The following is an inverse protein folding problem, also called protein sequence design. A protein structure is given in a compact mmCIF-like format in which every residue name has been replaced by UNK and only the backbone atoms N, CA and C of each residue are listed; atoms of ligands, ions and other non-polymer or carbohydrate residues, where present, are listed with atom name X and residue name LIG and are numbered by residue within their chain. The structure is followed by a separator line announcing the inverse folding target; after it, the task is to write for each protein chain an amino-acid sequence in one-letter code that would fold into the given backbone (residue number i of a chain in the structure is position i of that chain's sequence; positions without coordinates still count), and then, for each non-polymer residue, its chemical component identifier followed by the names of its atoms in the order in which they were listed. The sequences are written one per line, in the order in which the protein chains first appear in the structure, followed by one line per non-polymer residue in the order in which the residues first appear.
data_IF_487819094982
#
_entry.id   IF_487819094982
#
_cell.length_a   1.000
_cell.length_b   1.000
_cell.length_c   1.000
_cell.angle_alpha   90.00
_cell.angle_beta   90.00
_cell.angle_gamma   90.00
#
_symmetry.space_group_name_H-M   'P 1'
#
loop_
_entity.id
_entity.type
_entity.pdbx_description
1 polymer ?
#
# COMPACT_ATOMS: atom_id res chain seq x y z
N UNK A 1 30.46 4.54 9.22
CA UNK A 1 29.40 3.55 9.78
C UNK A 1 29.20 4.42 10.43
N UNK A 2 28.61 5.49 10.53
CA UNK A 2 27.63 6.60 11.71
C UNK A 2 26.53 5.75 12.13
N UNK A 3 26.47 5.22 12.95
CA UNK A 3 25.20 4.62 13.85
C UNK A 3 23.81 5.35 14.05
N UNK A 4 22.96 5.30 13.75
CA UNK A 4 21.74 6.55 13.74
C UNK A 4 21.54 6.13 14.86
N UNK A 5 21.52 7.15 16.40
CA UNK A 5 21.01 7.24 17.49
C UNK A 5 19.92 7.67 17.30
N UNK A 6 18.39 6.81 17.85
CA UNK A 6 17.58 7.44 17.99
C UNK A 6 17.77 7.83 19.56
N UNK A 7 17.88 8.81 19.95
CA UNK A 7 18.11 9.27 21.64
C UNK A 7 16.64 9.40 22.22
N UNK A 8 16.67 8.47 22.97
CA UNK A 8 15.60 8.79 24.02
C UNK A 8 14.88 7.61 24.79
N UNK A 9 13.74 7.41 24.91
CA UNK A 9 13.15 5.84 25.17
C UNK A 9 12.36 6.11 24.45
N UNK A 10 12.87 5.07 23.47
CA UNK A 10 12.02 4.25 22.34
C UNK A 10 11.54 3.13 22.47
N UNK A 11 11.21 2.46 23.46
CA UNK A 11 10.65 1.28 23.87
C UNK A 11 9.44 1.41 24.00
N UNK A 12 8.75 2.96 24.63
CA UNK A 12 7.73 3.45 24.67
C UNK A 12 7.13 3.13 23.14
N UNK A 13 7.48 3.70 22.04
CA UNK A 13 7.13 3.36 20.91
C UNK A 13 7.03 2.33 20.01
N UNK A 14 7.67 0.70 20.67
CA UNK A 14 7.06 -0.32 20.40
C UNK A 14 5.48 -0.81 20.56
N UNK A 15 4.74 -0.60 19.31
CA UNK A 15 3.22 -0.90 19.24
C UNK A 15 3.25 -2.60 18.86
N UNK A 16 4.44 -2.75 18.30
CA UNK A 16 4.48 -4.61 17.32
C UNK A 16 5.91 -5.17 18.01
N UNK A 17 5.48 -6.26 18.59
CA UNK A 17 6.82 -6.54 19.06
C UNK A 17 7.98 -6.92 18.89
N UNK A 18 8.74 -6.86 17.28
CA UNK A 18 10.10 -7.17 16.60
C UNK A 18 10.15 -5.85 15.92
N UNK A 19 9.60 -4.39 16.43
CA UNK A 19 10.14 -3.31 15.68
C UNK A 19 11.57 -2.93 15.67
N UNK A 20 12.26 -2.52 14.53
CA UNK A 20 14.09 -2.33 14.49
C UNK A 20 13.84 -0.61 15.45
N UNK A 21 14.82 -0.22 15.95
CA UNK A 21 14.88 1.09 16.24
C UNK A 21 14.49 1.96 15.06
N UNK A 22 15.10 1.55 13.95
CA UNK A 22 15.33 2.11 12.74
C UNK A 22 13.50 2.51 12.45
N UNK A 23 12.91 1.71 12.34
CA UNK A 23 11.37 1.61 12.38
C UNK A 23 10.81 2.15 13.09
N UNK A 24 11.03 2.41 13.80
CA UNK A 24 10.47 3.47 15.42
C UNK A 24 10.83 4.76 14.94
N UNK A 25 11.67 5.71 14.03
CA UNK A 25 12.13 6.60 14.02
C UNK A 25 11.14 7.74 13.51
N UNK A 26 9.94 7.17 12.50
CA UNK A 26 8.97 7.82 12.35
C UNK A 26 7.66 8.56 13.51
N UNK A 27 7.56 7.12 14.66
CA UNK A 27 6.80 7.68 15.62
C UNK A 27 7.37 8.58 16.88
N UNK A 28 9.02 8.50 16.79
CA UNK A 28 9.93 8.87 17.83
C UNK A 28 9.98 10.85 17.05
N UNK A 29 10.04 10.72 15.86
CA UNK A 29 10.07 12.24 15.58
C UNK A 29 8.61 12.86 15.42
N UNK A 30 7.88 12.06 14.98
CA UNK A 30 6.32 12.75 15.34
C UNK A 30 5.85 13.22 16.81
N UNK A 31 6.55 12.44 17.75
CA UNK A 31 6.45 12.71 19.37
C UNK A 31 7.19 14.36 19.46
N UNK A 32 8.59 14.00 19.29
CA UNK A 32 9.26 15.24 18.98
C UNK A 32 9.07 16.36 18.67
N UNK A 33 8.26 16.59 17.50
CA UNK A 33 7.48 17.62 17.08
C UNK A 33 6.27 18.11 17.59
N UNK A 34 5.55 17.13 18.31
CA UNK A 34 4.60 17.55 19.18
C UNK A 34 4.94 18.31 20.27
N UNK A 35 6.20 17.54 21.24
CA UNK A 35 6.70 18.05 21.89
C UNK A 35 7.68 18.98 22.47
N UNK A 36 7.68 19.66 21.04
CA UNK A 36 8.42 20.79 20.70
C UNK A 36 7.19 22.52 20.09
N UNK A 37 5.57 21.56 20.08
CA UNK A 37 4.87 22.28 19.91
C UNK A 37 4.64 22.84 18.15
N UNK A 38 5.42 21.82 17.37
CA UNK A 38 5.57 22.32 15.79
C UNK A 38 4.54 21.29 14.80
N UNK A 39 3.97 21.65 13.70
CA UNK A 39 3.31 21.30 13.34
C UNK A 39 3.65 19.78 12.49
N UNK A 40 2.80 18.98 12.28
CA UNK A 40 3.50 17.60 11.68
C UNK A 40 3.49 17.50 10.26
N UNK A 41 4.82 16.98 10.15
CA UNK A 41 5.29 16.85 8.55
C UNK A 41 4.03 16.83 7.44
N UNK A 42 2.82 16.39 8.14
CA UNK A 42 1.49 16.04 6.75
C UNK A 42 0.49 16.37 7.46
N UNK A 43 -0.41 16.93 6.86
CA UNK A 43 -1.78 16.88 7.80
C UNK A 43 -3.07 15.71 8.00
N UNK A 44 -3.09 15.49 8.75
CA UNK A 44 -3.69 14.47 8.89
C UNK A 44 -3.47 13.69 10.28
N UNK A 45 -4.50 12.45 10.42
CA UNK A 45 -4.51 11.51 11.70
C UNK A 45 -3.46 10.62 11.14
N UNK A 46 -2.37 10.78 11.55
CA UNK A 46 -1.30 9.61 12.00
C UNK A 46 -1.68 8.20 12.56
N UNK A 47 -1.81 7.46 12.05
CA UNK A 47 -1.79 6.16 12.64
C UNK A 47 -0.69 5.30 11.99
N UNK A 48 -0.66 4.26 13.18
CA UNK A 48 0.66 3.21 13.63
C UNK A 48 0.33 2.04 13.30
N UNK A 49 0.39 0.86 12.42
CA UNK A 49 -0.12 -0.50 12.51
C UNK A 49 -0.14 -0.97 13.88
N UNK A 50 -0.53 -2.13 14.51
CA UNK A 50 -0.03 -2.76 15.52
C UNK A 50 0.46 -3.55 15.51
N UNK A 51 0.51 -4.14 14.75
CA UNK A 51 0.69 -5.79 14.15
C UNK A 51 1.58 -6.19 13.51
N UNK A 52 2.55 -7.55 13.84
CA UNK A 52 3.95 -8.21 12.54
C UNK A 52 3.11 -8.54 11.67
N UNK A 53 2.70 -7.98 10.69
CA UNK A 53 2.83 -8.38 9.18
C UNK A 53 3.77 -7.62 8.28
N UNK A 54 4.79 -7.81 8.08
CA UNK A 54 6.06 -7.83 7.10
C UNK A 54 5.67 -6.50 6.12
N UNK A 55 4.48 -6.40 5.25
CA UNK A 55 3.48 -5.86 4.51
C UNK A 55 2.99 -4.67 4.74
N UNK A 56 2.81 -4.30 6.12
CA UNK A 56 1.86 -3.27 6.22
C UNK A 56 2.93 -1.84 6.71
N UNK A 57 1.86 -0.74 6.96
CA UNK A 57 2.50 0.68 6.35
C UNK A 57 3.37 1.11 7.56
N UNK A 58 4.54 1.23 8.24
CA UNK A 58 5.56 1.84 9.27
C UNK A 58 4.63 3.03 9.63
N UNK A 59 3.45 3.97 8.50
CA UNK A 59 3.17 5.16 9.20
C UNK A 59 2.01 5.07 7.63
N UNK A 60 0.59 5.47 8.42
CA UNK A 60 -0.30 6.10 7.10
C UNK A 60 -0.97 7.36 7.85
N UNK A 61 -1.30 8.04 7.15
CA UNK A 61 -1.91 9.67 7.75
C UNK A 61 -3.32 9.41 6.44
N UNK A 62 -4.52 9.34 7.23
CA UNK A 62 -5.55 9.49 6.84
C UNK A 62 -6.15 11.33 6.91
N UNK A 63 -6.05 11.32 5.42
CA UNK A 63 -7.01 12.74 5.42
C UNK A 63 -7.91 13.10 4.38
N UNK A 64 -8.50 14.37 4.60
CA UNK A 64 -9.75 14.94 3.85
C UNK A 64 -10.32 14.31 2.37
N UNK A 65 -8.93 14.45 1.83
CA UNK A 65 -8.68 14.14 0.25
C UNK A 65 -8.07 12.60 -0.47
N UNK A 66 -7.10 12.28 0.38
CA UNK A 66 -6.17 11.07 0.02
C UNK A 66 -5.89 10.05 1.14
N UNK A 67 -5.79 8.58 1.19
CA UNK A 67 -4.74 8.07 2.23
C UNK A 67 -4.12 8.01 2.14
N UNK A 68 -3.25 8.49 2.71
CA UNK A 68 -1.07 8.26 2.18
C UNK A 68 -0.53 7.02 3.36
N UNK A 69 0.00 6.82 2.57
CA UNK A 69 1.15 5.93 3.02
C UNK A 69 2.71 6.18 3.05
N UNK A 70 3.13 6.23 3.61
CA UNK A 70 4.81 7.05 4.12
C UNK A 70 5.69 6.34 4.51
N UNK A 71 6.37 5.89 3.71
CA UNK A 71 7.17 5.19 3.97
C UNK A 71 9.15 5.56 4.15
N UNK A 72 9.44 5.90 5.15
CA UNK A 72 10.56 6.26 6.07
C UNK A 72 11.72 5.06 5.80
N UNK A 73 12.76 5.45 5.07
CA UNK A 73 13.62 4.06 4.70
C UNK A 73 15.42 4.85 5.73
N UNK A 74 15.12 4.09 6.38
CA UNK A 74 16.11 4.70 7.72
C UNK A 74 17.43 3.75 7.69
N UNK A 75 18.13 3.15 6.70
CA UNK A 75 19.20 2.26 7.30
C UNK A 75 18.45 0.33 7.17
N UNK A 76 17.25 0.58 7.12
CA UNK A 76 16.80 -0.97 7.12
C UNK A 76 16.21 -1.64 6.09
N UNK A 77 16.28 -2.68 5.68
CA UNK A 77 16.14 -3.71 4.55
C UNK A 77 14.12 -3.67 4.12
N UNK A 78 14.14 -3.16 2.98
CA UNK A 78 12.66 -3.13 2.62
C UNK A 78 12.14 -3.58 1.56
N UNK A 79 11.51 -4.65 1.80
CA UNK A 79 10.31 -5.36 0.25
C UNK A 79 9.88 -4.07 -0.27
N UNK A 80 10.71 -3.50 -1.23
CA UNK A 80 9.81 -2.18 -1.75
C UNK A 80 8.49 -2.05 -2.41
N UNK A 81 8.87 -3.30 -3.76
CA UNK A 81 7.74 -3.93 -4.37
C UNK A 81 6.52 -4.27 -3.88
N UNK A 82 6.66 -5.16 -2.67
CA UNK A 82 5.92 -5.65 -2.26
C UNK A 82 4.94 -4.96 -1.38
N UNK A 83 5.52 -4.04 -0.50
CA UNK A 83 4.75 -2.80 0.43
C UNK A 83 4.02 -1.95 -0.67
N UNK A 84 4.48 -1.39 -2.13
CA UNK A 84 4.41 -0.53 -3.42
C UNK A 84 2.96 -1.21 -3.32
N UNK A 85 3.07 -2.43 -3.76
CA UNK A 85 1.90 -3.48 -4.31
C UNK A 85 0.75 -3.62 -3.12
N UNK A 86 1.15 -3.99 -2.06
CA UNK A 86 0.22 -3.73 -0.90
C UNK A 86 -0.58 -2.46 -1.16
N UNK A 87 -0.13 -1.54 -0.42
CA UNK A 87 -0.66 -0.08 -0.22
C UNK A 87 -1.15 0.09 -1.58
N UNK A 88 -1.26 -0.08 -3.00
CA UNK A 88 -2.05 0.51 -4.02
C UNK A 88 -3.11 -0.40 -3.95
N UNK A 89 -3.23 -1.74 -3.44
CA UNK A 89 -4.06 -2.32 -3.32
C UNK A 89 -5.15 -2.00 -2.51
N UNK A 90 -4.80 -1.64 -1.81
CA UNK A 90 -5.53 -1.34 -0.43
C UNK A 90 -6.33 0.05 -0.41
N UNK A 91 -5.57 0.71 -1.74
CA UNK A 91 -5.77 2.41 -1.79
C UNK A 91 -5.20 3.45 -1.02
N UNK A 92 -4.49 2.78 -0.65
CA UNK A 92 -2.97 4.08 -0.20
C UNK A 92 -2.53 4.53 -1.81
N UNK A 93 -2.08 5.83 -1.86
CA UNK A 93 -0.79 6.15 -2.42
C UNK A 93 0.17 5.98 -1.69
N UNK A 94 1.53 5.22 -2.24
CA UNK A 94 2.69 5.89 -1.17
C UNK A 94 3.78 5.93 -1.75
N UNK A 95 4.06 7.02 -0.88
CA UNK A 95 5.52 7.76 -0.72
C UNK A 95 6.77 7.06 -0.08
N UNK A 96 7.83 7.07 -0.70
CA UNK A 96 9.22 6.24 -0.02
C UNK A 96 9.79 7.86 0.34
N UNK A 97 10.19 8.26 0.93
CA UNK A 97 11.16 8.85 1.65
C UNK A 97 12.57 8.09 2.02
N UNK A 98 14.07 8.36 1.80
CA UNK A 98 14.84 7.99 2.32
C UNK A 98 15.50 8.71 2.98
N UNK A 99 16.42 8.42 4.00
CA UNK A 99 17.73 9.15 4.71
C UNK A 99 18.65 9.40 4.11
N UNK A 100 19.01 11.22 3.47
CA UNK A 100 20.12 11.45 2.96
C UNK A 100 21.61 10.16 2.99
N UNK A 101 21.67 9.70 4.53
CA UNK A 101 23.03 8.54 4.14
C UNK A 101 22.80 7.56 4.12
N UNK A 102 21.16 7.22 3.24
CA UNK A 102 20.99 6.04 2.59
C UNK A 102 20.32 5.82 1.50
N UNK A 103 21.45 6.28 0.80
CA UNK A 103 21.59 6.35 -1.01
C UNK A 103 21.62 5.45 -1.27
N UNK A 104 22.13 4.37 -0.97
CA UNK A 104 22.57 2.81 -1.56
C UNK A 104 21.15 2.33 -1.46
N UNK A 105 19.68 2.65 -0.36
CA UNK A 105 18.27 2.08 -0.55
C UNK A 105 17.84 2.82 -1.33
N UNK A 106 18.44 3.82 -1.70
CA UNK A 106 17.45 4.73 -2.41
C UNK A 106 17.56 3.87 -4.25
N UNK A 107 18.67 3.84 -4.33
CA UNK A 107 19.51 3.12 -5.50
C UNK A 107 18.20 1.86 -5.40
N UNK A 108 18.44 0.92 -4.27
CA UNK A 108 17.81 -0.63 -4.49
C UNK A 108 16.81 -0.52 -4.40
N UNK A 109 15.93 0.37 -4.20
CA UNK A 109 14.14 0.88 -4.26
C UNK A 109 13.78 1.20 -6.03
N UNK A 110 14.88 2.10 -6.52
CA UNK A 110 14.68 2.14 -7.87
C UNK A 110 14.60 1.26 -9.02
N UNK A 111 16.23 0.07 -8.02
CA UNK A 111 15.87 -0.89 -9.22
C UNK A 111 14.81 -1.93 -9.07
N UNK A 112 14.15 -1.94 -7.75
CA UNK A 112 12.90 -3.13 -7.41
C UNK A 112 11.48 -2.36 -8.14
N UNK A 113 11.61 -1.19 -8.40
CA UNK A 113 10.64 -0.20 -8.65
C UNK A 113 10.15 -0.48 -10.32
N UNK A 114 11.43 -0.05 -10.92
CA UNK A 114 11.55 -0.12 -12.10
C UNK A 114 11.11 -0.93 -13.36
N UNK A 115 10.86 -1.59 -13.32
CA UNK A 115 10.43 -2.82 -14.19
C UNK A 115 8.89 -2.20 -14.15
N UNK A 116 8.20 -1.96 -13.24
CA UNK A 116 6.36 -1.32 -13.06
C UNK A 116 6.33 -0.04 -12.82
N UNK A 117 7.46 1.05 -12.47
CA UNK A 117 7.34 2.48 -12.73
C UNK A 117 7.73 3.38 -13.98
N UNK A 118 6.84 3.61 -14.08
CA UNK A 118 6.88 4.94 -15.16
C UNK A 118 8.29 6.11 -14.64
N UNK A 119 8.59 6.40 -15.97
CA UNK A 119 9.64 7.76 -15.51
C UNK A 119 9.31 8.62 -16.10
N UNK A 120 9.44 10.10 -15.40
CA UNK A 120 10.56 10.28 -14.36
C UNK A 120 9.65 10.13 -12.72
N UNK A 121 10.60 9.79 -12.33
CA UNK A 121 9.79 9.35 -10.79
C UNK A 121 11.31 10.31 -9.73
N UNK A 122 10.35 10.99 -8.87
CA UNK A 122 11.30 11.63 -7.67
C UNK A 122 10.90 10.95 -6.21
N UNK A 123 12.04 10.06 -5.88
CA UNK A 123 11.75 9.38 -4.29
C UNK A 123 11.82 11.08 -3.24
N UNK A 124 11.63 10.60 -2.27
CA UNK A 124 11.37 11.74 -1.62
C UNK A 124 12.73 11.67 -0.11
N UNK A 125 13.34 12.91 0.54
CA UNK A 125 14.49 13.00 1.36
C UNK A 125 13.96 12.76 2.26
N UNK A 126 14.87 12.96 3.34
CA UNK A 126 14.32 13.53 4.65
C UNK A 126 16.12 13.37 5.28
N UNK A 127 16.56 15.16 5.73
CA UNK A 127 17.73 15.38 6.43
C UNK A 127 17.15 15.40 8.13
N UNK A 128 17.68 14.56 9.17
CA UNK A 128 17.09 15.15 10.26
C UNK A 128 18.71 15.84 10.75
N UNK A 129 19.53 16.12 10.22
CA UNK A 129 20.11 17.37 10.91
C UNK A 129 20.34 18.52 10.43
N UNK A 130 19.73 18.59 9.22
CA UNK A 130 19.16 19.98 8.55
C UNK A 130 17.30 20.13 8.55
N UNK A 131 17.34 19.54 9.38
CA UNK A 131 15.40 19.28 9.72
C UNK A 131 14.72 19.50 8.42
N UNK A 132 15.00 19.19 7.09
CA UNK A 132 14.30 19.04 5.69
C UNK A 132 13.82 17.85 5.73
N UNK A 133 12.84 18.21 4.75
CA UNK A 133 11.59 16.74 4.83
C UNK A 133 11.49 16.90 3.17
N UNK A 134 11.21 16.51 2.07
CA UNK A 134 11.06 16.13 0.96
C UNK A 134 10.27 15.05 0.52
N UNK A 135 9.10 14.96 0.11
CA UNK A 135 8.10 13.38 0.30
C UNK A 135 8.13 12.99 -1.12
N UNK A 136 8.68 13.40 -2.15
CA UNK A 136 8.90 13.16 -3.96
C UNK A 136 7.54 12.68 -4.27
N UNK A 137 7.62 12.36 -5.27
CA UNK A 137 6.38 11.90 -5.99
C UNK A 137 5.39 10.80 -5.52
N UNK A 138 4.12 10.49 -5.44
CA UNK A 138 3.30 9.38 -5.46
C UNK A 138 3.24 8.51 -6.04
N UNK A 139 3.85 7.23 -5.30
CA UNK A 139 2.87 6.39 -6.20
C UNK A 139 1.71 5.58 -6.51
N UNK A 140 1.27 5.62 -7.62
CA UNK A 140 -0.38 5.32 -7.87
C UNK A 140 -0.29 4.04 -9.37
N UNK A 141 -1.49 4.12 -9.30
CA UNK A 141 -1.86 3.09 -10.33
C UNK A 141 -1.55 3.82 -11.87
N UNK A 142 -1.91 5.13 -11.63
CA UNK A 142 -1.20 6.25 -13.04
C UNK A 142 0.24 6.14 -13.38
N UNK A 143 1.10 5.86 -12.77
CA UNK A 143 2.35 5.73 -12.93
C UNK A 143 3.04 4.44 -12.56
N UNK A 144 2.43 3.12 -11.97
CA UNK A 144 3.10 1.98 -11.53
C UNK A 144 2.14 1.03 -12.10
N UNK A 145 2.75 0.28 -12.83
CA UNK A 145 2.18 -1.23 -13.53
C UNK A 145 1.69 -2.06 -12.63
N UNK A 146 0.50 -2.52 -12.49
CA UNK A 146 0.24 -4.05 -11.32
C UNK A 146 0.41 -4.80 -11.85
N UNK A 147 0.94 -5.66 -12.55
CA UNK A 147 0.92 -6.95 -13.35
C UNK A 147 0.03 -8.17 -12.32
N UNK A 148 -0.86 -8.71 -12.69
CA UNK A 148 -1.27 -10.09 -11.85
C UNK A 148 -0.62 -10.83 -12.18
N UNK A 149 0.28 -11.62 -10.99
CA UNK A 149 1.16 -12.95 -11.09
C UNK A 149 0.74 -13.99 -10.50
N UNK A 150 -0.54 -14.27 -9.72
CA UNK A 150 -0.90 -15.09 -8.93
C UNK A 150 -2.34 -15.19 -8.95
N UNK A 151 -3.39 -16.06 -9.12
CA UNK A 151 -4.75 -16.64 -8.42
C UNK A 151 -4.80 -15.51 -6.74
N UNK A 152 -4.02 -15.67 -6.07
CA UNK A 152 -4.02 -15.10 -4.90
C UNK A 152 -4.63 -13.34 -5.22
N UNK A 153 -4.48 -12.57 -6.06
CA UNK A 153 -4.91 -11.35 -6.27
C UNK A 153 -6.64 -11.86 -6.37
N UNK A 154 -7.19 -12.56 -6.34
CA UNK A 154 -8.77 -13.08 -6.63
C UNK A 154 -8.88 -13.77 -5.57
N UNK A 155 -8.10 -13.75 -4.06
CA UNK A 155 -9.02 -14.71 -2.98
C UNK A 155 -8.90 -13.44 -2.15
N UNK A 156 -10.27 -12.69 -1.94
CA UNK A 156 -10.55 -11.96 -0.80
C UNK A 156 -9.74 -12.24 0.36
N UNK A 157 -9.90 -13.30 0.55
CA UNK A 157 -9.02 -13.56 2.15
C UNK A 157 -7.71 -13.95 2.15
N UNK A 158 -6.87 -13.68 1.15
CA UNK A 158 -5.61 -13.18 0.81
C UNK A 158 -5.46 -11.65 0.77
N UNK A 159 -6.50 -11.15 0.90
CA UNK A 159 -6.13 -9.52 0.93
C UNK A 159 -6.90 -9.14 2.02
N UNK A 160 -7.34 -9.72 2.62
CA UNK A 160 -8.25 -9.08 3.86
C UNK A 160 -7.00 -9.18 5.17
N UNK A 161 -6.47 -8.16 5.37
CA UNK A 161 -5.41 -7.79 6.34
C UNK A 161 -6.31 -7.43 7.40
N UNK A 162 -6.22 -8.27 8.37
CA UNK A 162 -6.83 -8.28 9.56
C UNK A 162 -8.87 -7.63 10.07
N UNK A 163 -9.12 -8.92 10.97
CA UNK A 163 -10.56 -8.58 11.56
C UNK A 163 -10.67 -7.24 11.86
N UNK A 164 -10.03 -6.38 11.81
CA UNK A 164 -10.54 -5.16 12.58
C UNK A 164 -9.15 -4.06 11.88
N UNK A 165 -8.43 -3.96 11.22
CA UNK A 165 -7.59 -2.91 10.92
C UNK A 165 -7.57 -2.01 9.40
N UNK A 166 -7.20 -1.17 9.43
CA UNK A 166 -7.18 -0.18 7.93
C UNK A 166 -7.25 -0.91 6.28
N UNK A 167 -7.18 -2.15 6.71
CA UNK A 167 -6.86 -2.98 5.17
C UNK A 167 -8.00 -3.80 5.26
N UNK A 168 -9.18 -3.05 4.93
CA UNK A 168 -10.30 -4.07 4.89
C UNK A 168 -10.97 -4.01 3.78
N UNK A 169 -11.60 -5.15 2.96
CA UNK A 169 -12.15 -5.07 1.83
C UNK A 169 -14.04 -5.39 2.30
N UNK A 170 -14.49 -4.35 1.65
CA UNK A 170 -15.77 -4.17 1.45
C UNK A 170 -16.95 -5.47 1.10
N UNK A 171 -17.52 -6.00 1.77
CA UNK A 171 -18.45 -6.50 0.91
C UNK A 171 -19.97 -5.69 -0.01
N UNK A 172 -20.09 -5.83 -1.00
CA UNK A 172 -21.27 -5.41 -2.14
C UNK A 172 -21.94 -6.39 -2.40
N UNK A 173 -23.27 -6.43 -2.22
CA UNK A 173 -24.11 -7.48 -2.08
C UNK A 173 -24.02 -8.62 -2.13
N UNK A 174 -23.39 -9.33 -0.92
CA UNK A 174 -22.62 -10.57 -0.64
C UNK A 174 -21.15 -10.60 -1.00
N UNK A 175 -20.70 -9.70 -2.08
CA UNK A 175 -19.33 -10.16 -2.66
C UNK A 175 -18.38 -9.30 -1.89
N UNK A 176 -17.81 -9.52 -2.13
CA UNK A 176 -15.69 -9.28 -1.72
C UNK A 176 -15.45 -8.17 -3.01
N UNK A 177 -14.94 -7.34 -2.65
CA UNK A 177 -15.00 -6.08 -3.73
C UNK A 177 -13.44 -5.81 -4.02
N UNK A 178 -12.81 -6.65 -5.19
CA UNK A 178 -11.94 -6.59 -5.62
C UNK A 178 -10.61 -5.68 -6.13
N UNK A 179 -11.74 -4.98 -6.44
CA UNK A 179 -10.83 -3.89 -7.19
C UNK A 179 -11.42 -3.80 -8.89
N UNK A 180 -10.59 -2.57 -9.82
CA UNK A 180 -10.87 -2.55 -11.03
C UNK A 180 -9.50 -4.15 -11.80
N UNK A 181 -9.41 -4.24 -12.90
CA UNK A 181 -8.90 -4.88 -13.84
C UNK A 181 -9.07 -4.95 -15.07
N UNK A 182 -7.99 -4.26 -16.19
CA UNK A 182 -7.54 -5.15 -17.06
C UNK A 182 -7.42 -6.22 -17.42
N UNK A 183 -8.30 -7.24 -18.21
CA UNK A 183 -8.26 -8.47 -18.48
C UNK A 183 -8.28 -8.53 -19.83
N UNK A 184 -7.13 -8.38 -20.45
CA UNK A 184 -6.71 -8.72 -21.59
C UNK A 184 -7.71 -7.89 -22.80
N UNK A 185 -7.50 -6.11 -22.09
CA UNK A 185 -7.69 -5.01 -22.73
C UNK A 185 -9.19 -4.90 -22.28
N UNK A 186 -9.77 -5.21 -21.64
CA UNK A 186 -11.52 -5.54 -21.08
C UNK A 186 -11.01 -4.96 -19.51
N UNK A 187 -11.92 -4.05 -19.43
CA UNK A 187 -11.45 -2.92 -18.11
C UNK A 187 -13.24 -3.97 -17.40
N UNK A 188 -12.82 -4.66 -16.33
CA UNK A 188 -13.67 -4.87 -15.00
C UNK A 188 -14.03 -5.08 -13.58
N UNK A 189 -14.49 -4.33 -12.86
CA UNK A 189 -14.60 -4.81 -11.78
C UNK A 189 -14.69 -6.30 -11.23
N UNK A 190 -14.32 -6.65 -10.22
CA UNK A 190 -14.68 -8.15 -10.09
C UNK A 190 -14.70 -7.85 -8.54
N UNK A 191 -15.40 -8.94 -8.49
CA UNK A 191 -16.28 -9.09 -6.96
C UNK A 191 -16.28 -10.48 -6.88
N UNK A 192 -15.76 -11.22 -5.48
CA UNK A 192 -15.57 -12.41 -5.29
C UNK A 192 -16.76 -12.75 -4.54
N UNK A 193 -17.34 -13.78 -4.60
CA UNK A 193 -19.02 -13.83 -4.10
C UNK A 193 -18.64 -14.90 -2.92
N UNK A 194 -17.58 -15.25 -2.59
CA UNK A 194 -16.98 -16.31 -1.46
C UNK A 194 -14.95 -15.73 -1.43
N UNK A 195 -15.15 -15.97 0.34
CA UNK A 195 -13.43 -15.36 0.30
C UNK A 195 -12.43 -16.00 -0.08
N UNK A 196 -12.47 -17.29 -0.59
CA UNK A 196 -11.33 -18.36 -1.71
C UNK A 196 -11.60 -17.63 -2.81
N UNK A 197 -12.89 -16.90 -3.23
CA UNK A 197 -12.33 -17.04 -4.76
C UNK A 197 -12.91 -18.16 -5.57
N UNK A 198 -13.44 -18.80 -5.32
CA UNK A 198 -14.19 -19.72 -5.91
C UNK A 198 -15.33 -19.66 -6.95
N UNK A 199 -15.94 -18.55 -6.80
CA UNK A 199 -17.03 -17.69 -7.63
C UNK A 199 -16.88 -16.10 -7.44
N UNK A 200 -16.96 -15.71 -9.32
CA UNK A 200 -16.81 -14.76 -9.24
C UNK A 200 -17.96 -13.90 -10.10
N UNK A 201 -17.98 -12.18 -9.76
CA UNK A 201 -19.35 -11.75 -10.72
C UNK A 201 -18.29 -10.21 -10.86
N UNK A 202 -18.56 -10.00 -12.62
CA UNK A 202 -17.92 -8.65 -12.98
C UNK A 202 -19.02 -7.91 -13.27
N UNK A 203 -18.68 -6.37 -13.42
CA UNK A 203 -19.10 -5.48 -13.76
C UNK A 203 -18.40 -4.46 -14.76
N UNK A 204 -19.11 -4.23 -14.99
CA UNK A 204 -18.10 -3.03 -17.00
C UNK A 204 -17.94 -1.72 -16.17
N UNK A 205 -17.04 -0.54 -16.25
CA UNK A 205 -16.86 0.27 -15.34
C UNK A 205 -17.98 1.21 -15.33
N UNK A 206 -17.96 1.76 -14.46
CA UNK A 206 -19.83 2.61 -14.32
C UNK A 206 -20.69 1.89 -14.27
N UNK A 207 -21.14 0.68 -13.96
CA UNK A 207 -22.46 -0.49 -14.38
C UNK A 207 -22.15 -0.44 -12.43
N UNK A 208 -23.73 -0.81 -11.97
CA UNK A 208 -24.24 -1.13 -10.57
C UNK A 208 -23.74 -2.85 -10.50
N UNK A 209 -23.66 -2.97 -9.45
CA UNK A 209 -23.37 -4.59 -8.90
C UNK A 209 -24.46 -5.37 -9.21
N UNK A 210 -25.57 -4.98 -9.33
CA UNK A 210 -27.02 -6.04 -9.68
C UNK A 210 -26.57 -5.90 -11.17
N UNK A 211 -26.10 -5.55 -12.07
CA UNK A 211 -26.16 -5.93 -13.30
C UNK A 211 -24.77 -6.62 -13.62
N UNK A 212 -24.22 -6.97 -12.39
CA UNK A 212 -23.47 -7.73 -12.56
C UNK A 212 -23.36 -9.51 -13.31
N UNK A 213 -22.41 -10.48 -14.19
CA UNK A 213 -23.09 -11.36 -14.71
C UNK A 213 -22.15 -12.70 -13.70
N UNK A 214 -23.29 -13.43 -12.51
CA UNK A 214 -22.79 -14.08 -12.00
C UNK A 214 -22.08 -15.29 -13.00
N UNK A 215 -21.02 -15.79 -12.05
CA UNK A 215 -20.01 -17.21 -12.70
C UNK A 215 -19.00 -16.32 -14.02
N UNK A 216 -19.30 -15.01 -14.11
CA UNK A 216 -18.26 -14.88 -15.26
C UNK A 216 -17.46 -13.39 -14.47
N UNK A 217 -15.81 -13.38 -14.63
CA UNK A 217 -15.19 -14.64 -15.56
C UNK A 217 -14.97 -15.92 -14.59
N UNK A 218 -14.70 -16.71 -15.13
CA UNK A 218 -15.11 -18.21 -14.40
C UNK A 218 -13.79 -18.13 -14.02
N UNK A 219 -13.06 -18.95 -12.88
CA UNK A 219 -11.65 -19.58 -12.30
C UNK A 219 -11.14 -19.54 -12.99
N UNK A 220 -11.06 -20.86 -14.06
CA UNK A 220 -10.41 -21.06 -14.67
C UNK A 220 -9.90 -20.15 -16.39
N UNK A 221 -11.06 -19.49 -16.54
CA UNK A 221 -10.77 -18.42 -17.56
C UNK A 221 -9.40 -17.51 -16.97
N UNK A 222 -9.95 -17.36 -15.69
CA UNK A 222 -8.58 -16.31 -15.17
C UNK A 222 -7.23 -16.70 -15.22
N UNK A 223 -7.56 -17.75 -14.44
CA UNK A 223 -6.44 -18.76 -14.08
C UNK A 223 -5.54 -18.57 -15.32
N UNK A 224 -5.95 -18.99 -17.03
CA UNK A 224 -5.02 -18.81 -18.23
C UNK A 224 -4.83 -17.47 -18.23
N UNK A 225 -5.54 -16.76 -17.94
CA UNK A 225 -5.29 -15.26 -18.16
C UNK A 225 -3.90 -14.59 -17.04
N UNK A 226 -4.08 -15.30 -16.15
CA UNK A 226 -2.48 -15.02 -15.19
C UNK A 226 -1.83 -15.57 -15.94
N UNK A 227 -1.80 -16.87 -16.22
CA UNK A 227 -0.88 -17.73 -16.50
C UNK A 227 -0.16 -16.70 -18.06
N UNK A 228 -1.07 -16.41 -18.60
CA UNK A 228 -0.88 -15.71 -20.28
C UNK A 228 0.08 -14.43 -20.03
N UNK A 229 0.11 -13.92 -18.74
CA UNK A 229 0.12 -12.36 -18.33
C UNK A 229 -0.43 -11.24 -18.83
N UNK A 230 -1.60 -11.73 -19.19
CA UNK A 230 -2.95 -10.68 -19.78
C UNK A 230 -3.84 -10.07 -18.53
N UNK A 231 -3.16 -9.94 -17.59
CA UNK A 231 -4.07 -9.31 -16.24
C UNK A 231 -3.15 -8.44 -15.63
N UNK A 232 -3.90 -6.77 -15.84
CA UNK A 232 -3.19 -5.66 -15.04
C UNK A 232 -4.10 -5.36 -14.03
N UNK A 233 -4.08 -5.37 -12.70
CA UNK A 233 -5.07 -4.44 -11.93
C UNK A 233 -4.62 -2.61 -11.96
N UNK A 234 -5.89 -2.33 -12.09
CA UNK A 234 -5.91 -0.86 -12.34
C UNK A 234 -6.76 0.21 -11.14
N UNK A 235 -6.93 -0.51 -10.21
CA UNK A 235 -7.73 0.17 -9.07
C UNK A 235 -7.67 -1.05 -7.87
N UNK A 236 -7.66 0.21 -6.49
CA UNK A 236 -7.58 -0.70 -5.06
C UNK A 236 -8.88 -1.33 -5.06
N UNK A 237 -8.85 -2.00 -4.23
CA UNK A 237 -10.04 -2.91 -3.49
C UNK A 237 -10.88 -1.84 -2.85
N UNK A 238 -11.90 -1.98 -2.72
CA UNK A 238 -13.48 -0.84 -2.53
C UNK A 238 -12.71 -1.18 -0.71
N UNK A 239 -12.33 -0.25 -0.45
CA UNK A 239 -12.98 0.21 1.64
C UNK A 239 -14.36 0.62 1.17
N UNK A 240 -15.38 0.06 2.24
CA UNK A 240 -16.52 0.22 2.47
C UNK A 240 -16.45 2.09 2.82
N UNK A 241 -16.76 2.90 1.83
CA UNK A 241 -17.09 4.45 2.70
C UNK A 241 -18.23 4.37 3.71
N UNK A 242 -18.23 5.09 4.93
CA UNK A 242 -19.50 5.32 5.60
C UNK A 242 -20.27 5.63 4.56
N UNK A 243 -21.52 5.10 5.60
CA UNK A 243 -22.81 5.76 4.34
C UNK A 243 -22.81 6.80 4.09
#
# INVERSE_FOLDING_TARGET
MTSFEIWGDVDRFRTAGKESEKHLWPKVELDRRRKAEREPWFPGEYRFERTVADRVPDCFVLGDRLNWWIEFVAGSDQPYREKTREALRLGFVIHWVFHTDHRDQMRDAREALFPELERPFRFGEYDPLNDTLAVGDPLTFKNYAFPVESMGEFVARDHLGYRSGAAYISQRDGAYDLGMFDLAGCQRRILAEDPYGKYFRCVAPGRTVETGTFGFPRRDGLERLVEDGKITRLGPVRRGSDG
#
